data_IF_924140932058
#
_entry.id   IF_924140932058
#
_cell.length_a   1.000
_cell.length_b   1.000
_cell.length_c   1.000
_cell.angle_alpha   90.00
_cell.angle_beta   90.00
_cell.angle_gamma   90.00
#
_symmetry.space_group_name_H-M   'P 1'
#
loop_
_entity.id
_entity.type
_entity.pdbx_description
1 polymer ?
#
# COMPACT_ATOMS: atom_id res chain seq x y z
N UNK A 1 -0.77 25.28 -2.87
CA UNK A 1 -0.82 25.22 -1.67
C UNK A 1 0.62 24.40 -1.46
N UNK A 2 1.62 24.33 -0.92
CA UNK A 2 3.20 24.20 -0.36
C UNK A 2 2.40 22.73 0.78
N UNK A 3 3.28 22.04 0.51
CA UNK A 3 3.26 20.64 1.03
C UNK A 3 4.79 20.21 2.08
N UNK A 4 3.87 20.29 3.76
CA UNK A 4 5.34 20.12 4.63
C UNK A 4 5.29 18.64 4.79
N UNK A 5 6.31 18.30 5.20
CA UNK A 5 6.26 17.04 5.86
C UNK A 5 6.58 17.27 7.39
N UNK A 6 5.48 16.91 8.75
CA UNK A 6 5.84 16.74 10.04
C UNK A 6 6.56 15.40 10.58
N UNK A 7 7.45 15.86 11.31
CA UNK A 7 7.60 14.45 11.96
C UNK A 7 7.07 13.97 13.43
N UNK A 8 6.21 13.13 14.06
CA UNK A 8 6.04 12.33 14.46
C UNK A 8 6.38 11.36 15.50
N UNK A 9 6.74 10.85 16.57
CA UNK A 9 7.04 10.40 17.01
C UNK A 9 6.32 9.28 17.59
N UNK A 10 6.18 7.80 17.16
CA UNK A 10 4.97 7.14 17.19
C UNK A 10 4.31 6.47 18.65
N UNK A 11 6.12 6.48 19.25
CA UNK A 11 6.21 5.50 20.71
C UNK A 11 5.32 6.13 21.76
N UNK A 12 4.35 5.63 22.63
CA UNK A 12 3.90 6.16 23.25
C UNK A 12 2.91 6.61 23.44
N UNK A 13 2.41 6.86 21.81
CA UNK A 13 0.93 7.95 21.61
C UNK A 13 -0.66 7.20 22.81
N UNK A 14 -0.61 6.46 22.91
CA UNK A 14 -1.84 5.77 23.58
C UNK A 14 -1.68 4.10 23.60
N UNK A 15 -2.19 3.88 24.08
CA UNK A 15 -3.02 1.70 24.11
C UNK A 15 -4.34 1.48 24.20
N UNK A 16 -4.88 0.22 23.68
CA UNK A 16 -5.93 0.00 24.39
C UNK A 16 -5.60 -0.70 25.92
N UNK A 17 -7.00 -0.96 26.13
CA UNK A 17 -6.88 -1.77 27.41
C UNK A 17 -6.28 -2.86 27.60
N UNK A 18 -6.05 -3.39 28.72
CA UNK A 18 -5.39 -4.74 29.21
C UNK A 18 -6.25 -6.14 29.80
N UNK A 19 -6.97 -6.34 28.91
CA UNK A 19 -7.93 -7.01 28.80
C UNK A 19 -7.95 -8.29 27.89
N UNK A 20 -8.56 -9.60 27.99
CA UNK A 20 -8.55 -10.29 27.13
C UNK A 20 -9.86 -10.34 26.00
N UNK A 21 -9.42 -10.45 24.78
CA UNK A 21 -11.43 -10.87 24.11
C UNK A 21 -11.13 -9.45 23.22
N UNK A 22 -12.24 -9.63 22.23
CA UNK A 22 -12.50 -8.43 21.47
C UNK A 22 -12.30 -6.72 22.17
N UNK A 23 -13.36 -6.82 23.22
CA UNK A 23 -13.36 -5.63 24.14
C UNK A 23 -12.37 -4.83 24.50
N UNK A 24 -10.45 -5.32 24.56
CA UNK A 24 -9.67 -5.13 24.68
C UNK A 24 -9.82 -3.41 23.29
N UNK A 25 -10.00 -3.87 22.12
CA UNK A 25 -10.09 -3.11 21.43
C UNK A 25 -11.43 -1.90 21.70
N UNK A 26 -12.37 -2.14 22.17
CA UNK A 26 -13.19 -1.28 22.33
C UNK A 26 -12.68 0.19 22.50
N UNK A 27 -11.91 0.36 23.41
CA UNK A 27 -11.10 1.84 23.61
C UNK A 27 -10.08 1.92 23.40
N UNK A 28 -9.39 3.19 22.44
CA UNK A 28 -8.36 3.83 22.42
C UNK A 28 -7.70 5.15 23.25
N UNK A 29 -7.05 4.79 24.21
CA UNK A 29 -7.00 5.64 25.52
C UNK A 29 -5.34 6.83 24.93
N UNK A 30 -5.84 7.36 24.18
CA UNK A 30 -4.33 8.94 24.06
C UNK A 30 -3.61 8.87 25.80
N UNK A 31 -2.28 8.55 25.52
CA UNK A 31 -1.25 8.46 26.50
C UNK A 31 -1.05 10.05 27.00
N UNK A 32 -1.19 10.20 28.49
CA UNK A 32 -0.90 11.68 29.19
C UNK A 32 0.17 12.12 29.14
N UNK A 33 0.92 10.76 29.12
CA UNK A 33 2.42 10.87 28.81
C UNK A 33 3.23 11.29 27.28
N UNK A 34 2.14 10.77 26.20
CA UNK A 34 3.12 11.39 24.71
C UNK A 34 3.57 12.40 24.39
N UNK A 35 4.93 12.91 24.35
CA UNK A 35 5.57 13.40 23.57
C UNK A 35 4.64 14.92 23.45
N UNK A 36 4.71 16.04 23.75
CA UNK A 36 3.79 17.36 23.80
C UNK A 36 3.77 17.90 22.53
N UNK A 37 4.87 17.78 21.74
CA UNK A 37 5.11 18.18 20.39
C UNK A 37 4.57 17.44 19.05
N UNK A 38 4.67 15.86 19.08
CA UNK A 38 3.97 14.34 18.13
C UNK A 38 2.50 15.29 18.81
N UNK A 39 1.86 15.07 20.24
CA UNK A 39 0.61 15.18 19.88
C UNK A 39 0.06 16.43 19.88
N UNK A 40 0.66 17.27 19.62
CA UNK A 40 0.20 19.00 19.03
C UNK A 40 0.09 18.18 17.56
N UNK A 41 1.03 18.20 16.89
CA UNK A 41 1.06 18.00 15.84
C UNK A 41 -0.14 17.26 14.94
N UNK A 42 -0.61 15.85 15.65
CA UNK A 42 -1.34 15.17 15.78
C UNK A 42 -2.67 15.68 16.20
N UNK A 43 -3.19 17.06 16.84
CA UNK A 43 -4.31 17.49 17.14
C UNK A 43 -4.49 18.94 16.34
N UNK A 44 -3.32 19.27 15.55
CA UNK A 44 -3.54 20.03 14.60
C UNK A 44 -3.84 19.71 12.93
N UNK A 45 -3.58 18.55 13.18
CA UNK A 45 -3.69 17.43 11.83
C UNK A 45 -5.16 17.37 11.98
N UNK A 46 -5.38 16.68 13.07
CA UNK A 46 -7.12 16.26 13.22
C UNK A 46 -7.99 17.62 13.06
N UNK A 47 -7.94 19.06 13.80
CA UNK A 47 -8.42 20.12 13.11
C UNK A 47 -8.21 20.36 11.77
N UNK A 48 -7.27 20.18 11.31
CA UNK A 48 -7.06 20.47 9.60
C UNK A 48 -8.21 19.66 9.18
N UNK A 49 -8.09 18.02 9.57
CA UNK A 49 -9.29 17.33 8.47
C UNK A 49 -10.78 17.52 8.98
N UNK A 50 -10.82 18.40 10.39
CA UNK A 50 -12.09 19.01 10.36
C UNK A 50 -12.94 19.90 10.07
N UNK A 51 -11.66 20.67 9.24
CA UNK A 51 -12.33 21.90 8.53
C UNK A 51 -12.11 22.16 7.56
N UNK A 52 -11.04 21.37 6.60
CA UNK A 52 -10.11 21.76 5.36
C UNK A 52 -10.89 19.78 4.75
N UNK A 53 -11.35 20.44 3.16
CA UNK A 53 -11.27 19.38 2.57
C UNK A 53 -10.21 18.77 1.87
N UNK A 54 -9.16 19.45 2.05
CA UNK A 54 -7.49 18.38 1.28
C UNK A 54 -7.32 17.23 2.46
N UNK A 55 -7.03 16.46 2.06
CA UNK A 55 -6.81 15.41 2.60
C UNK A 55 -5.75 15.44 3.15
N UNK A 56 -4.94 14.89 5.04
CA UNK A 56 -3.70 14.82 4.71
C UNK A 56 -3.31 13.56 5.03
N UNK A 57 -1.57 13.10 4.50
CA UNK A 57 -1.02 11.91 4.84
C UNK A 57 -0.87 11.47 5.85
N UNK A 58 -0.52 10.16 6.34
CA UNK A 58 -0.26 9.56 7.55
C UNK A 58 0.22 7.95 7.21
N UNK A 59 1.37 7.90 8.38
CA UNK A 59 1.90 6.11 8.34
C UNK A 59 0.72 5.32 8.53
N UNK A 60 0.83 3.84 8.13
CA UNK A 60 0.18 2.60 9.12
C UNK A 60 1.04 1.62 8.68
N UNK A 61 1.19 0.64 9.66
CA UNK A 61 1.80 -0.48 8.83
C UNK A 61 1.96 -0.97 8.15
N UNK A 62 1.08 -0.74 6.75
CA UNK A 62 1.21 -1.29 5.94
C UNK A 62 1.40 -0.32 4.81
N UNK A 63 0.91 0.81 4.52
CA UNK A 63 1.26 1.75 3.18
C UNK A 63 0.79 3.13 4.05
N UNK A 64 1.57 4.15 3.59
CA UNK A 64 1.20 5.67 3.98
C UNK A 64 -0.45 5.78 3.24
N UNK A 65 -1.40 6.14 3.95
CA UNK A 65 -2.62 6.27 3.93
C UNK A 65 -3.06 7.84 3.32
N UNK A 66 -3.90 8.47 2.42
CA UNK A 66 -4.38 9.14 2.31
C UNK A 66 -5.75 9.63 2.91
N UNK A 67 -5.53 10.00 3.58
CA UNK A 67 -6.82 10.31 5.06
C UNK A 67 -7.49 11.84 5.01
N UNK A 68 -9.32 11.45 4.64
CA UNK A 68 -9.74 12.78 5.34
C UNK A 68 -11.12 11.96 5.89
N UNK A 69 -12.07 13.35 6.31
CA UNK A 69 -13.15 12.56 7.45
C UNK A 69 -14.57 12.27 6.45
N UNK A 70 -14.30 10.69 6.58
CA UNK A 70 -15.29 10.23 5.86
C UNK A 70 -16.62 10.21 6.04
N UNK A 71 -17.10 11.16 6.62
CA UNK A 71 -18.52 11.82 6.44
C UNK A 71 -18.52 13.08 6.58
N UNK A 72 -17.53 13.54 5.63
CA UNK A 72 -17.67 14.70 4.93
C UNK A 72 -17.46 14.62 3.47
N UNK A 73 -18.48 14.72 2.55
CA UNK A 73 -18.51 14.28 1.43
C UNK A 73 -17.59 15.67 0.59
N UNK A 74 -17.10 16.64 1.01
CA UNK A 74 -16.25 17.66 0.32
C UNK A 74 -14.79 16.96 0.93
N UNK A 75 -14.83 17.01 1.59
CA UNK A 75 -13.50 16.23 2.54
C UNK A 75 -13.10 14.93 1.99
N UNK A 76 -14.20 13.61 1.30
CA UNK A 76 -13.74 12.73 0.31
C UNK A 76 -13.35 13.18 -0.62
N UNK A 77 -14.03 14.03 -1.19
CA UNK A 77 -13.69 14.55 -2.65
C UNK A 77 -12.73 15.38 -2.93
N UNK A 78 -11.88 15.88 -1.96
CA UNK A 78 -10.26 16.22 -1.74
C UNK A 78 -9.62 15.11 -2.15
N UNK A 79 -9.79 13.68 -1.71
CA UNK A 79 -9.02 12.56 -1.76
C UNK A 79 -8.88 11.99 -3.44
N UNK A 80 -9.91 12.50 -3.79
CA UNK A 80 -10.30 12.02 -5.41
C UNK A 80 -9.67 12.83 -6.18
N UNK A 81 -9.39 13.92 -5.75
CA UNK A 81 -8.91 15.30 -6.55
C UNK A 81 -7.40 15.19 -6.32
N UNK A 82 -6.59 14.65 -5.04
CA UNK A 82 -5.53 15.14 -5.00
C UNK A 82 -4.78 13.30 -5.90
N UNK A 83 -5.74 12.64 -5.64
CA UNK A 83 -5.07 11.50 -6.47
C UNK A 83 -4.78 11.17 -7.81
N UNK A 84 -6.19 12.29 -8.38
CA UNK A 84 -6.24 11.95 -9.33
C UNK A 84 -7.02 10.56 -9.97
N UNK A 85 -8.10 10.19 -8.95
CA UNK A 85 -8.67 8.90 -8.99
C UNK A 85 -10.05 8.96 -9.09
N UNK A 86 -10.41 7.70 -10.17
CA UNK A 86 -12.03 7.50 -10.81
C UNK A 86 -12.84 7.59 -9.32
N UNK A 87 -14.14 8.30 -9.02
CA UNK A 87 -14.78 8.49 -8.28
C UNK A 87 -15.45 7.07 -8.10
N UNK A 88 -15.23 6.59 -8.94
CA UNK A 88 -16.31 4.89 -9.14
C UNK A 88 -15.50 3.63 -7.86
N UNK A 89 -14.23 3.98 -7.86
CA UNK A 89 -13.48 3.18 -6.65
C UNK A 89 -13.76 2.99 -5.47
N UNK A 90 -14.61 2.25 -3.95
CA UNK A 90 -14.96 2.48 -3.26
C UNK A 90 -13.44 2.84 -2.06
N UNK A 91 -13.85 3.43 -1.27
CA UNK A 91 -12.48 3.86 -0.05
C UNK A 91 -12.38 2.69 1.03
N UNK A 92 -11.75 2.66 1.47
CA UNK A 92 -11.72 2.15 3.20
C UNK A 92 -11.69 2.88 4.30
N UNK A 93 -12.52 2.99 5.08
CA UNK A 93 -12.57 3.58 6.40
C UNK A 93 -12.15 3.20 7.36
N UNK A 94 -10.74 3.99 8.17
CA UNK A 94 -10.26 3.84 9.14
C UNK A 94 -11.08 4.01 10.52
N UNK A 95 -10.67 3.14 11.42
CA UNK A 95 -11.55 3.46 13.01
C UNK A 95 -10.35 3.52 13.64
N UNK A 96 -10.25 3.68 15.25
CA UNK A 96 -9.41 3.73 16.21
C UNK A 96 -10.15 3.02 17.11
N UNK A 97 -10.89 2.25 17.24
CA UNK A 97 -11.56 1.75 18.23
C UNK A 97 -13.22 0.82 17.67
N UNK A 98 -13.37 -0.10 18.70
CA UNK A 98 -14.83 -0.66 18.57
C UNK A 98 -15.62 0.12 18.71
N UNK A 99 -15.59 1.26 19.56
CA UNK A 99 -16.97 1.82 19.75
C UNK A 99 -17.11 2.71 18.77
N UNK A 100 -15.87 3.38 18.21
CA UNK A 100 -16.35 4.04 16.98
C UNK A 100 -16.94 3.37 15.91
N UNK A 101 -16.73 1.91 15.64
CA UNK A 101 -16.79 1.29 14.62
C UNK A 101 -18.67 0.53 14.70
N UNK A 102 -18.88 1.13 16.05
CA UNK A 102 -20.48 0.44 16.45
C UNK A 102 -21.68 1.31 16.48
N UNK A 103 -20.46 3.05 16.71
CA UNK A 103 -20.91 3.93 16.54
C UNK A 103 -21.43 4.47 15.20
N UNK A 104 -20.70 3.77 14.26
CA UNK A 104 -21.32 3.79 12.78
C UNK A 104 -22.16 3.33 11.97
N UNK A 105 -22.19 1.70 12.67
CA UNK A 105 -22.99 0.70 12.36
C UNK A 105 -24.46 0.86 13.10
N UNK A 106 -24.71 1.65 14.03
CA UNK A 106 -25.69 1.62 15.06
C UNK A 106 -26.65 2.86 13.79
N UNK A 107 -27.83 2.58 13.75
CA UNK A 107 -28.80 3.13 13.27
C UNK A 107 -28.77 5.22 14.49
N UNK A 108 -28.88 6.13 13.86
CA UNK A 108 -29.35 7.12 14.53
C UNK A 108 -30.80 6.98 15.32
N UNK A 109 -30.93 6.75 16.27
CA UNK A 109 -32.14 6.58 17.48
C UNK A 109 -32.83 7.75 17.13
N UNK A 110 -33.70 7.61 16.32
CA UNK A 110 -35.21 7.99 16.89
C UNK A 110 -35.49 8.22 18.28
N UNK A 111 -34.81 9.34 18.91
CA UNK A 111 -35.56 9.59 20.29
C UNK A 111 -37.07 10.02 20.41
N UNK A 112 -37.90 8.85 20.14
CA UNK A 112 -39.28 8.99 20.64
C UNK A 112 -39.79 7.51 20.82
N UNK A 113 -40.02 7.28 22.45
CA UNK A 113 -40.50 5.91 22.59
C UNK A 113 -39.28 4.86 22.83
N UNK A 114 -39.10 4.98 24.20
CA UNK A 114 -38.42 4.14 24.86
C UNK A 114 -38.41 2.49 25.26
N UNK A 115 -38.17 1.88 23.89
CA UNK A 115 -37.77 1.16 23.12
C UNK A 115 -36.45 0.57 24.03
N UNK A 116 -36.44 -0.03 24.52
CA UNK A 116 -35.23 -1.15 25.22
C UNK A 116 -34.53 -1.87 23.73
N UNK A 117 -34.38 -1.28 22.89
CA UNK A 117 -33.19 -2.12 22.34
C UNK A 117 -32.09 -2.56 22.42
N UNK A 118 -32.00 -2.90 23.65
CA UNK A 118 -30.53 -3.63 24.35
C UNK A 118 -29.79 -4.45 23.15
N UNK A 119 -28.66 -4.42 23.59
CA UNK A 119 -27.45 -5.24 23.85
C UNK A 119 -27.15 -6.50 22.91
N UNK A 120 -27.61 -6.21 21.11
CA UNK A 120 -26.84 -6.99 20.87
C UNK A 120 -25.61 -5.90 19.59
N UNK A 121 -24.41 -6.70 19.94
CA UNK A 121 -23.46 -5.82 19.50
C UNK A 121 -23.91 -5.88 17.89
N UNK A 122 -23.44 -4.60 17.03
CA UNK A 122 -23.55 -4.60 15.49
C UNK A 122 -23.20 -5.00 14.71
N UNK A 123 -21.35 -5.37 15.35
CA UNK A 123 -20.52 -5.89 14.28
C UNK A 123 -21.02 -7.17 14.18
N UNK A 124 -21.46 -8.33 12.96
CA UNK A 124 -21.79 -9.46 12.41
C UNK A 124 -20.75 -10.31 13.04
N UNK A 125 -21.41 -11.48 14.03
CA UNK A 125 -20.71 -12.81 14.24
C UNK A 125 -19.13 -13.33 13.82
N UNK A 126 -19.79 -13.32 12.45
CA UNK A 126 -18.81 -13.91 11.29
C UNK A 126 -17.41 -13.48 11.33
N UNK A 127 -17.49 -12.23 11.84
CA UNK A 127 -15.77 -11.20 12.06
C UNK A 127 -15.35 -11.51 12.98
N UNK A 128 -16.04 -11.58 13.95
CA UNK A 128 -15.06 -11.62 15.53
C UNK A 128 -13.96 -12.41 15.83
N UNK A 129 -14.16 -13.17 15.49
CA UNK A 129 -13.01 -14.34 15.51
C UNK A 129 -11.51 -13.76 14.40
N UNK A 130 -12.20 -12.99 13.40
CA UNK A 130 -10.76 -12.44 12.62
C UNK A 130 -10.84 -10.72 13.84
N UNK A 131 -11.51 -9.85 14.25
CA UNK A 131 -10.91 -8.79 15.43
C UNK A 131 -10.46 -9.10 15.96
N UNK A 132 -10.71 -10.13 16.68
CA UNK A 132 -9.71 -10.42 17.87
C UNK A 132 -8.62 -11.08 17.47
N UNK A 133 -7.93 -11.27 16.40
CA UNK A 133 -6.88 -11.92 15.81
C UNK A 133 -6.25 -11.09 15.35
N UNK A 134 -6.67 -10.46 14.42
CA UNK A 134 -5.92 -9.37 13.50
C UNK A 134 -5.92 -7.92 13.77
N UNK A 135 -6.98 -7.34 14.39
CA UNK A 135 -7.16 -6.44 14.52
C UNK A 135 -6.45 -5.60 16.02
N UNK A 136 -5.59 -4.47 16.20
CA UNK A 136 -5.41 -3.45 14.99
C UNK A 136 -4.61 -4.80 13.95
N UNK A 137 -4.71 -4.04 13.14
CA UNK A 137 -3.51 -4.71 11.82
C UNK A 137 -4.44 -5.41 10.25
N UNK A 138 -3.48 -5.68 9.75
CA UNK A 138 -3.40 -5.45 8.05
C UNK A 138 -4.38 -6.15 7.39
N UNK A 139 -5.91 -5.99 8.21
CA UNK A 139 -7.17 -6.57 7.90
C UNK A 139 -8.24 -5.91 8.13
N UNK A 140 -9.02 -5.85 6.41
CA UNK A 140 -10.29 -4.96 6.24
C UNK A 140 -11.33 -6.04 6.25
N UNK A 141 -11.68 -6.05 6.71
CA UNK A 141 -13.83 -6.34 6.14
C UNK A 141 -14.65 -5.92 5.74
N UNK A 142 -15.62 -6.38 5.02
CA UNK A 142 -16.65 -5.93 4.58
C UNK A 142 -17.91 -5.65 5.32
N UNK A 143 -18.61 -4.77 5.78
CA UNK A 143 -19.89 -4.99 6.31
C UNK A 143 -20.90 -3.88 5.39
N UNK A 144 -22.26 -4.53 5.90
CA UNK A 144 -23.27 -3.46 5.26
C UNK A 144 -23.09 -2.26 5.75
N UNK A 145 -23.88 -0.98 4.86
CA UNK A 145 -23.34 0.49 4.89
C UNK A 145 -25.50 0.18 5.88
N UNK A 146 -25.29 0.96 6.92
CA UNK A 146 -26.47 1.39 7.82
C UNK A 146 -27.06 2.20 6.38
N UNK A 147 -27.98 2.61 6.69
CA UNK A 147 -29.65 3.28 5.83
C UNK A 147 -30.15 4.26 7.54
N UNK A 148 -29.85 5.43 7.44
CA UNK A 148 -29.42 6.38 6.34
C UNK A 148 -27.90 6.41 7.06
N UNK A 149 -27.16 6.16 5.83
CA UNK A 149 -25.58 6.39 6.10
C UNK A 149 -24.81 7.26 6.63
N UNK A 150 -24.25 7.41 7.34
CA UNK A 150 -23.35 8.23 8.28
C UNK A 150 -21.98 8.65 7.57
N UNK A 151 -21.44 7.75 6.48
CA UNK A 151 -20.53 7.88 5.74
C UNK A 151 -20.91 8.67 4.22
N UNK A 152 -20.27 9.57 3.96
CA UNK A 152 -20.53 10.09 2.55
C UNK A 152 -20.24 9.06 1.60
N UNK A 153 -21.18 9.63 0.56
CA UNK A 153 -21.73 8.77 -0.57
C UNK A 153 -20.52 8.48 -1.27
N UNK A 154 -19.42 9.20 -1.43
CA UNK A 154 -18.34 8.92 -2.71
C UNK A 154 -17.26 7.95 -1.51
N UNK A 155 -17.66 7.41 -0.37
CA UNK A 155 -16.83 6.42 0.44
C UNK A 155 -17.07 5.03 -0.36
N UNK A 156 -18.96 4.61 -0.42
CA UNK A 156 -19.10 3.26 -0.83
C UNK A 156 -19.23 3.51 -2.70
N UNK A 157 -19.29 4.55 -3.40
CA UNK A 157 -19.38 4.75 -4.31
C UNK A 157 -20.42 4.09 -4.85
N UNK A 158 -21.91 4.10 -3.95
CA UNK A 158 -23.13 3.78 -4.29
C UNK A 158 -23.20 2.26 -4.40
N UNK A 159 -22.00 1.55 -2.89
CA UNK A 159 -22.58 -0.08 -2.83
C UNK A 159 -23.04 -0.03 -1.56
N UNK A 160 -24.38 -0.42 -1.51
CA UNK A 160 -24.54 -1.24 -0.23
C UNK A 160 -23.60 -2.15 0.70
N UNK A 161 -22.25 -2.04 0.53
CA UNK A 161 -21.08 -1.97 2.01
C UNK A 161 -20.14 -1.33 1.82
N UNK A 162 -19.20 -1.32 3.00
CA UNK A 162 -18.13 -0.72 2.80
C UNK A 162 -17.22 -0.85 3.57
N UNK A 163 -15.66 -1.30 3.22
CA UNK A 163 -14.44 -1.68 3.53
C UNK A 163 -14.14 -1.15 5.00
N UNK A 164 -13.92 -1.62 5.59
CA UNK A 164 -13.50 -0.84 7.34
C UNK A 164 -12.32 -1.69 8.02
N UNK A 165 -11.06 -0.56 8.33
CA UNK A 165 -9.78 -1.26 9.25
C UNK A 165 -9.80 -0.50 10.49
N UNK A 166 -9.13 -1.08 11.40
CA UNK A 166 -8.61 -0.80 12.66
C UNK A 166 -6.95 -0.80 12.15
N UNK A 167 -6.20 -0.18 11.82
CA UNK A 167 -4.81 0.09 11.85
C UNK A 167 -3.93 0.02 12.86
N UNK A 168 -3.11 -0.72 12.77
CA UNK A 168 -1.83 -1.35 13.77
C UNK A 168 -0.54 0.14 14.04
N UNK A 169 -1.48 1.04 13.90
CA UNK A 169 -0.26 2.67 13.90
C UNK A 169 -0.89 3.23 15.28
N UNK A 170 -0.08 3.33 15.75
CA UNK A 170 -0.64 4.22 17.09
C UNK A 170 -0.60 5.73 16.66
N UNK A 171 0.15 6.09 16.02
CA UNK A 171 -0.21 7.16 15.32
C UNK A 171 -1.58 7.42 14.38
N UNK A 172 -2.13 6.56 13.75
CA UNK A 172 -3.22 6.43 13.08
C UNK A 172 -4.33 6.24 13.60
N UNK A 173 -3.86 5.78 14.81
CA UNK A 173 -5.12 5.30 16.01
C UNK A 173 -5.27 6.80 16.53
N UNK A 174 -4.45 6.94 17.23
CA UNK A 174 -4.46 8.67 18.18
C UNK A 174 -5.02 9.58 16.64
N UNK A 175 -4.67 9.88 15.64
CA UNK A 175 -5.15 10.42 14.69
C UNK A 175 -6.66 10.84 14.84
N UNK A 176 -7.23 9.65 14.24
CA UNK A 176 -8.45 8.82 13.93
C UNK A 176 -8.59 8.95 15.34
N UNK A 177 -8.81 8.81 16.48
CA UNK A 177 -9.21 9.76 17.94
C UNK A 177 -9.18 10.68 17.72
N UNK A 178 -8.06 11.77 17.84
CA UNK A 178 -8.47 12.98 17.59
C UNK A 178 -9.20 14.02 16.85
N UNK A 179 -9.45 13.20 15.56
CA UNK A 179 -10.17 13.59 14.90
C UNK A 179 -11.68 13.60 15.18
N UNK A 180 -12.07 12.43 15.94
CA UNK A 180 -13.40 12.41 16.08
C UNK A 180 -14.17 11.71 15.01
N UNK A 181 -13.73 11.14 13.90
CA UNK A 181 -14.60 10.61 12.76
C UNK A 181 -13.72 9.93 12.32
N UNK A 182 -14.27 8.59 11.93
CA UNK A 182 -13.57 7.67 10.60
C UNK A 182 -12.87 8.33 9.37
N UNK A 183 -11.80 7.77 9.03
CA UNK A 183 -11.28 8.25 8.35
C UNK A 183 -11.03 7.24 7.08
N UNK A 184 -11.45 8.05 5.93
CA UNK A 184 -11.48 7.61 4.37
C UNK A 184 -9.94 7.67 3.77
N UNK A 185 -9.73 6.55 3.89
CA UNK A 185 -8.17 6.48 3.56
C UNK A 185 -7.40 5.36 2.65
N UNK A 186 -7.33 6.00 1.11
CA UNK A 186 -6.53 4.67 0.31
C UNK A 186 -4.96 5.30 0.48
N UNK A 187 -4.25 4.54 -0.26
CA UNK A 187 -2.93 4.83 -0.22
C UNK A 187 -2.68 6.16 -0.93
N UNK A 188 -1.46 6.78 -0.21
CA UNK A 188 -1.17 8.05 -0.32
C UNK A 188 -0.10 8.07 -1.70
N UNK A 189 -0.53 7.98 -3.19
CA UNK A 189 0.30 7.98 -4.31
C UNK A 189 -0.72 8.43 -4.79
N UNK A 190 -0.13 8.96 -6.09
CA UNK A 190 -0.68 9.83 -7.26
C UNK A 190 -1.53 8.24 -8.00
N UNK A 191 -2.53 8.20 -8.57
CA UNK A 191 -3.44 7.15 -9.46
C UNK A 191 -2.00 6.47 -10.21
N UNK A 192 -2.54 4.93 -10.34
CA UNK A 192 -1.31 4.13 -10.79
C UNK A 192 -0.12 4.03 -10.76
N UNK A 193 0.49 4.98 -9.78
CA UNK A 193 2.08 4.58 -9.39
C UNK A 193 1.82 3.55 -8.15
N UNK A 194 3.08 2.93 -7.84
CA UNK A 194 3.38 1.65 -6.40
C UNK A 194 2.71 2.57 -5.37
N UNK A 195 2.37 2.21 -4.81
CA UNK A 195 2.14 2.62 -3.16
C UNK A 195 3.16 2.99 -2.46
N UNK A 196 2.75 4.19 -1.65
CA UNK A 196 4.01 4.72 -1.03
C UNK A 196 4.17 4.13 0.51
N UNK A 197 5.79 3.86 0.64
CA UNK A 197 5.89 3.03 2.16
C UNK A 197 6.71 4.39 3.17
N UNK A 198 6.89 5.05 2.72
CA UNK A 198 7.90 6.27 3.42
C UNK A 198 6.72 7.76 3.18
N UNK A 199 6.98 8.62 3.80
CA UNK A 199 6.68 10.03 3.92
C UNK A 199 7.37 10.59 2.34
N UNK A 200 8.98 10.40 2.28
CA UNK A 200 9.42 11.09 0.98
C UNK A 200 8.62 10.66 -0.29
N UNK A 201 7.85 9.01 -0.38
CA UNK A 201 7.25 8.71 -1.26
C UNK A 201 5.97 9.50 -1.50
N UNK A 202 4.91 9.91 -0.64
CA UNK A 202 4.36 10.40 -0.57
C UNK A 202 4.52 11.85 -1.22
N UNK A 203 5.78 12.70 -0.68
CA UNK A 203 6.25 14.02 -0.68
C UNK A 203 6.18 13.72 -2.32
N UNK A 204 6.81 13.02 -3.20
CA UNK A 204 7.51 12.99 -4.37
C UNK A 204 6.19 12.50 -5.45
N UNK A 205 5.05 12.66 -5.08
CA UNK A 205 3.41 11.84 -5.62
C UNK A 205 2.46 13.20 -5.72
N UNK A 206 2.88 14.05 -4.22
CA UNK A 206 1.09 14.89 -4.17
C UNK A 206 1.70 16.04 -3.55
N UNK A 207 2.90 16.11 -3.76
CA UNK A 207 3.65 17.66 -3.65
C UNK A 207 2.79 18.69 -4.45
N UNK A 208 2.75 19.88 -4.05
CA UNK A 208 1.66 20.97 -4.00
C UNK A 208 -0.02 20.38 -4.55
N UNK A 209 -0.44 18.89 -3.90
CA UNK A 209 -1.99 18.52 -4.24
C UNK A 209 -2.31 18.33 -2.78
N UNK A 210 -1.46 18.19 -1.53
CA UNK A 210 -1.35 17.82 -0.22
C UNK A 210 -0.94 18.95 0.72
N UNK A 211 -1.71 19.70 1.51
CA UNK A 211 -0.85 20.82 2.47
C UNK A 211 0.08 19.78 3.58
N UNK A 212 -0.57 18.49 4.13
CA UNK A 212 0.52 18.14 5.26
C UNK A 212 0.94 16.87 4.80
N UNK A 213 1.73 16.21 5.84
CA UNK A 213 2.05 14.71 5.46
C UNK A 213 2.92 13.98 6.75
N UNK A 214 2.38 13.68 7.63
CA UNK A 214 2.76 13.15 8.90
C UNK A 214 4.21 11.86 8.63
N UNK A 215 4.80 12.15 9.18
CA UNK A 215 6.26 11.14 9.05
C UNK A 215 6.40 10.36 10.38
N UNK A 216 5.71 9.00 10.76
CA UNK A 216 6.46 8.36 11.89
C UNK A 216 7.26 7.04 11.08
N UNK A 217 8.04 7.47 9.79
CA UNK A 217 9.14 6.81 9.93
C UNK A 217 8.67 5.42 8.98
N UNK A 218 9.49 4.22 8.30
CA UNK A 218 8.82 3.58 7.24
C UNK A 218 7.64 2.43 7.36
N UNK A 219 6.89 2.37 6.70
CA UNK A 219 5.85 0.98 6.93
C UNK A 219 6.59 -0.47 7.20
N UNK A 220 6.19 -1.33 7.83
CA UNK A 220 6.64 -2.16 8.99
C UNK A 220 6.05 -3.63 7.36
N UNK A 221 5.16 -4.09 6.45
CA UNK A 221 4.34 -4.51 5.74
C UNK A 221 4.95 -4.39 4.90
N UNK A 222 4.57 -3.48 3.71
CA UNK A 222 4.90 -2.85 2.35
C UNK A 222 4.26 -3.37 1.38
N UNK A 223 3.11 -3.97 1.62
CA UNK A 223 1.91 -4.25 1.33
C UNK A 223 0.85 -4.29 1.39
N UNK A 224 -0.30 -4.03 1.26
CA UNK A 224 -1.86 -3.16 1.47
C UNK A 224 -2.48 -4.62 2.66
N UNK A 225 -3.52 -3.89 3.06
CA UNK A 225 -4.66 -5.16 3.79
C UNK A 225 -4.83 -6.12 2.99
N UNK A 226 -5.26 -7.52 3.68
CA UNK A 226 -6.07 -8.20 3.08
C UNK A 226 -7.43 -7.92 3.11
N UNK A 227 -8.32 -7.77 2.06
CA UNK A 227 -9.33 -7.29 1.89
C UNK A 227 -10.77 -8.97 2.13
N UNK A 228 -11.27 -8.79 3.25
CA UNK A 228 -12.20 -10.15 3.68
C UNK A 228 -13.51 -9.64 3.26
N UNK A 229 -14.19 -10.54 2.67
CA UNK A 229 -15.83 -10.47 2.88
C UNK A 229 -16.79 -11.51 3.05
N UNK A 230 -17.03 -11.59 4.63
CA UNK A 230 -18.16 -12.91 5.01
C UNK A 230 -19.30 -12.45 4.93
N UNK A 231 -19.88 -11.22 4.51
CA UNK A 231 -21.67 -11.05 4.06
C UNK A 231 -21.63 -12.04 2.79
N UNK A 232 -20.86 -12.42 2.25
CA UNK A 232 -20.85 -13.75 1.68
C UNK A 232 -20.68 -15.40 1.89
N UNK A 233 -20.99 -16.68 1.49
CA UNK A 233 -21.32 -18.08 1.84
C UNK A 233 -20.60 -18.71 0.81
N UNK A 234 -19.66 -19.12 0.38
CA UNK A 234 -18.67 -19.28 1.87
C UNK A 234 -17.89 -17.65 1.37
N UNK A 235 -17.15 -17.39 3.06
CA UNK A 235 -16.22 -16.43 2.66
C UNK A 235 -15.46 -16.10 1.89
N UNK A 236 -15.63 -15.13 1.34
CA UNK A 236 -14.38 -14.37 0.32
C UNK A 236 -13.36 -13.57 0.80
N UNK A 237 -11.73 -13.84 0.45
CA UNK A 237 -10.59 -12.74 -0.20
C UNK A 237 -10.76 -12.20 -1.80
N UNK A 238 -11.41 -10.88 -1.25
CA UNK A 238 -11.22 -9.93 -2.33
C UNK A 238 -9.93 -9.12 -2.81
N UNK A 239 -8.99 -9.35 -1.83
CA UNK A 239 -7.56 -8.89 -2.11
C UNK A 239 -6.68 -9.41 -0.65
N UNK A 240 -5.33 -9.94 -1.48
CA UNK A 240 -4.57 -10.42 -0.86
C UNK A 240 -3.89 -9.15 -0.60
N UNK A 241 -3.01 -9.43 0.97
CA UNK A 241 -2.70 -8.18 1.48
C UNK A 241 -1.77 -9.03 2.89
N UNK A 242 -1.37 -8.59 4.06
CA UNK A 242 -0.82 -8.22 5.18
C UNK A 242 -1.35 -9.64 5.96
N UNK A 243 -2.17 -10.30 5.51
CA UNK A 243 -3.14 -11.78 6.58
C UNK A 243 -3.48 -12.74 5.45
N UNK A 244 -2.73 -13.91 6.03
CA UNK A 244 -2.90 -15.07 4.90
C UNK A 244 -4.18 -15.81 4.82
N UNK A 245 -4.15 -16.78 3.55
CA UNK A 245 -5.09 -17.26 3.74
C UNK A 245 -4.87 -18.64 4.57
N UNK A 246 -4.41 -19.44 4.88
CA UNK A 246 -4.05 -20.20 5.83
C UNK A 246 -4.48 -19.45 7.37
N UNK A 247 -4.14 -18.27 7.57
CA UNK A 247 -4.45 -17.68 9.30
C UNK A 247 -6.06 -17.63 8.92
N UNK A 248 -6.36 -16.97 7.82
CA UNK A 248 -7.92 -16.62 7.77
C UNK A 248 -8.52 -18.24 8.33
N UNK A 249 -8.10 -19.21 7.70
CA UNK A 249 -8.87 -20.55 7.70
C UNK A 249 -8.64 -21.12 9.15
N UNK A 250 -7.54 -20.84 9.75
CA UNK A 250 -7.65 -21.13 11.34
C UNK A 250 -8.60 -20.38 12.25
N UNK A 251 -9.63 -19.68 11.63
CA UNK A 251 -10.35 -19.00 11.97
C UNK A 251 -11.86 -19.47 12.04
N UNK A 252 -12.68 -19.39 13.48
CA UNK A 252 -14.12 -20.01 13.41
C UNK A 252 -14.69 -19.53 12.01
N UNK A 253 -15.72 -20.41 11.63
CA UNK A 253 -16.45 -19.32 10.41
C UNK A 253 -15.64 -19.04 8.99
N UNK A 254 -14.68 -19.24 9.07
CA UNK A 254 -13.88 -18.91 7.85
C UNK A 254 -12.69 -19.95 7.16
N UNK A 255 -13.10 -21.60 8.03
CA UNK A 255 -12.49 -22.46 7.18
C UNK A 255 -12.46 -22.73 6.17
N UNK A 256 -13.59 -22.83 5.49
CA UNK A 256 -13.84 -22.21 3.96
C UNK A 256 -13.74 -21.50 2.91
N UNK A 257 -12.85 -20.02 3.20
CA UNK A 257 -12.46 -19.43 2.72
C UNK A 257 -11.74 -19.79 1.45
N UNK A 258 -12.03 -18.89 0.47
CA UNK A 258 -12.05 -18.72 -0.43
C UNK A 258 -11.23 -17.54 -1.33
N UNK A 259 -10.57 -17.75 -2.52
CA UNK A 259 -10.22 -16.26 -3.16
C UNK A 259 -11.73 -15.98 -4.13
N UNK A 260 -11.84 -14.98 -4.30
CA UNK A 260 -12.77 -14.28 -5.16
C UNK A 260 -12.32 -14.90 -6.68
N UNK A 261 -12.43 -15.91 -7.26
CA UNK A 261 -11.85 -15.98 -8.45
C UNK A 261 -12.46 -15.82 -9.46
N UNK A 262 -12.50 -14.68 -10.66
CA UNK A 262 -12.82 -14.23 -11.36
C UNK A 262 -14.58 -13.33 -11.20
N UNK A 263 -14.33 -12.61 -10.56
CA UNK A 263 -15.55 -11.13 -9.88
C UNK A 263 -15.21 -10.57 -11.17
N UNK A 264 -16.76 -10.64 -11.81
CA UNK A 264 -16.72 -9.59 -13.05
C UNK A 264 -16.25 -8.65 -12.91
N UNK A 265 -15.73 -7.88 -11.73
CA UNK A 265 -15.30 -6.69 -11.93
C UNK A 265 -13.91 -6.68 -12.48
N UNK A 266 -12.82 -7.60 -11.82
CA UNK A 266 -11.25 -7.68 -12.05
C UNK A 266 -11.35 -7.72 -13.79
N UNK A 267 -12.29 -8.51 -14.80
CA UNK A 267 -12.47 -8.36 -16.07
C UNK A 267 -12.90 -7.32 -16.42
N UNK A 268 -13.17 -5.93 -15.39
CA UNK A 268 -13.42 -4.78 -16.22
C UNK A 268 -15.32 -4.72 -16.00
N UNK A 269 -16.09 -5.70 -15.93
CA UNK A 269 -17.36 -5.52 -16.53
C UNK A 269 -18.15 -4.96 -15.55
N UNK A 270 -18.01 -5.19 -14.01
CA UNK A 270 -18.66 -4.61 -12.93
C UNK A 270 -18.40 -3.60 -11.60
N UNK A 271 -18.63 -2.83 -11.22
CA UNK A 271 -17.97 -1.82 -10.39
C UNK A 271 -17.18 -2.72 -9.02
N UNK A 272 -16.19 -2.20 -8.75
CA UNK A 272 -15.56 -2.99 -7.59
C UNK A 272 -15.85 -2.93 -6.26
N UNK A 273 -16.03 -4.34 -5.71
CA UNK A 273 -16.43 -4.24 -4.61
C UNK A 273 -15.44 -4.05 -3.47
N UNK A 274 -14.39 -3.79 -3.56
CA UNK A 274 -12.94 -3.52 -2.90
C UNK A 274 -12.18 -2.53 -3.59
N UNK A 275 -10.95 -1.58 -2.93
CA UNK A 275 -10.03 -0.97 -3.71
C UNK A 275 -9.03 -2.08 -4.47
N UNK A 276 -8.37 -1.78 -5.62
CA UNK A 276 -7.31 -2.80 -6.16
C UNK A 276 -7.89 -4.19 -6.73
N UNK A 277 -9.30 -3.83 -7.24
CA UNK A 277 -10.09 -5.05 -8.08
C UNK A 277 -9.60 -4.98 -9.85
N UNK A 278 -10.19 -3.41 -10.06
CA UNK A 278 -10.71 -2.91 -11.52
C UNK A 278 -9.15 -2.41 -12.64
N UNK A 279 -8.83 -1.80 -11.52
CA UNK A 279 -7.16 -0.53 -12.13
C UNK A 279 -6.22 -0.85 -12.41
N UNK A 280 -5.28 -0.99 -13.48
CA UNK A 280 -3.95 -1.57 -13.39
C UNK A 280 -3.43 -0.30 -12.12
N UNK A 281 -3.01 -0.93 -10.75
CA UNK A 281 -2.63 -0.58 -9.98
C UNK A 281 -1.11 -0.78 -9.98
N UNK A 282 0.24 -0.11 -9.31
CA UNK A 282 1.07 -0.56 -9.63
C UNK A 282 2.47 -0.27 -10.32
N UNK A 283 2.02 0.17 -11.59
CA UNK A 283 2.55 0.43 -12.29
C UNK A 283 3.97 1.62 -12.66
N UNK A 284 5.12 1.32 -12.25
CA UNK A 284 6.13 2.42 -12.36
C UNK A 284 5.93 3.12 -14.22
N UNK A 285 6.54 4.19 -14.31
CA UNK A 285 6.94 4.25 -15.77
C UNK A 285 7.97 3.00 -16.41
N UNK A 286 8.44 2.71 -15.98
CA UNK A 286 9.34 1.92 -16.71
C UNK A 286 8.60 0.49 -17.00
N UNK A 287 9.10 -0.22 -18.30
CA UNK A 287 8.20 -1.53 -18.31
C UNK A 287 8.96 -2.07 -17.18
N UNK A 288 8.17 -3.53 -16.99
CA UNK A 288 8.17 -4.22 -15.97
C UNK A 288 8.16 -5.70 -16.54
N UNK A 289 9.35 -6.51 -16.05
CA UNK A 289 9.33 -7.76 -17.01
C UNK A 289 9.21 -8.64 -15.60
N UNK A 290 8.59 -9.71 -15.34
CA UNK A 290 8.34 -10.21 -14.27
C UNK A 290 8.35 -11.54 -14.66
N UNK A 291 9.72 -12.30 -13.86
CA UNK A 291 10.27 -13.84 -13.93
C UNK A 291 9.43 -14.85 -12.86
N UNK A 292 8.27 -15.58 -13.34
CA UNK A 292 7.86 -15.94 -12.47
C UNK A 292 8.80 -17.04 -11.39
N UNK A 293 8.01 -17.70 -10.58
CA UNK A 293 9.55 -18.56 -9.79
C UNK A 293 9.36 -19.87 -11.05
N UNK A 294 8.10 -20.25 -11.38
CA UNK A 294 7.98 -21.36 -12.32
C UNK A 294 9.25 -21.03 -13.66
N UNK A 295 9.51 -20.07 -13.94
CA UNK A 295 10.24 -19.83 -14.73
C UNK A 295 11.52 -20.66 -15.00
N UNK A 296 11.75 -21.82 -15.81
CA UNK A 296 13.14 -22.20 -15.81
C UNK A 296 14.03 -21.80 -16.49
N UNK A 297 13.56 -20.72 -17.39
CA UNK A 297 14.89 -20.36 -18.52
C UNK A 297 15.32 -19.16 -17.97
N UNK A 298 14.84 -18.44 -16.81
CA UNK A 298 15.02 -17.22 -15.97
C UNK A 298 15.71 -17.67 -14.48
N UNK A 299 15.71 -18.77 -14.54
CA UNK A 299 16.41 -19.48 -13.50
C UNK A 299 17.82 -19.25 -12.26
N UNK A 300 18.38 -18.52 -13.23
CA UNK A 300 19.84 -18.10 -13.48
C UNK A 300 20.38 -16.42 -13.49
N UNK A 301 19.03 -15.87 -13.81
CA UNK A 301 19.20 -14.10 -14.60
C UNK A 301 17.99 -14.37 -15.74
N UNK A 302 18.04 -12.55 -16.30
CA UNK A 302 17.18 -12.56 -17.57
C UNK A 302 18.03 -13.35 -18.54
N UNK A 303 16.67 -13.79 -19.09
CA UNK A 303 16.69 -14.34 -20.58
C UNK A 303 17.35 -13.41 -21.66
N UNK A 304 18.99 -13.81 -22.24
CA UNK A 304 19.46 -13.29 -23.53
C UNK A 304 18.34 -12.38 -24.38
N UNK A 305 17.17 -12.92 -24.62
CA UNK A 305 16.40 -12.11 -25.97
C UNK A 305 15.58 -10.81 -25.26
N UNK A 306 15.28 -11.02 -23.58
CA UNK A 306 14.75 -10.07 -23.15
C UNK A 306 15.50 -8.66 -23.27
N UNK A 307 16.77 -8.83 -22.91
CA UNK A 307 17.67 -7.86 -22.86
C UNK A 307 17.87 -7.43 -24.06
N UNK A 308 17.90 -8.27 -25.21
CA UNK A 308 18.35 -7.70 -26.87
C UNK A 308 16.81 -6.79 -27.18
N UNK A 309 15.86 -7.35 -27.00
CA UNK A 309 14.54 -6.85 -26.68
C UNK A 309 14.79 -5.33 -26.33
N UNK A 310 14.86 -5.08 -25.25
CA UNK A 310 15.47 -3.96 -24.17
C UNK A 310 15.97 -2.46 -25.08
N UNK A 311 17.16 -3.85 -25.54
CA UNK A 311 18.35 -2.77 -26.40
C UNK A 311 17.65 -2.50 -27.32
N UNK A 312 16.98 -2.89 -28.30
CA UNK A 312 16.39 -2.51 -29.75
C UNK A 312 15.35 -1.52 -29.31
N UNK A 313 14.34 -2.10 -28.19
CA UNK A 313 13.68 -1.25 -28.44
C UNK A 313 14.41 0.46 -28.36
N UNK A 314 15.02 0.92 -27.51
CA UNK A 314 15.14 2.33 -27.26
C UNK A 314 16.53 2.59 -28.61
N UNK A 315 16.94 1.79 -29.52
CA UNK A 315 17.36 1.99 -31.02
C UNK A 315 16.73 2.66 -31.42
N UNK A 316 15.19 2.22 -31.44
CA UNK A 316 14.16 2.75 -32.47
C UNK A 316 13.05 4.20 -31.79
N UNK A 317 13.35 4.15 -30.74
CA UNK A 317 13.31 5.51 -29.90
C UNK A 317 14.16 7.14 -29.95
N UNK A 318 15.21 6.31 -29.61
CA UNK A 318 16.41 7.54 -29.55
C UNK A 318 16.39 8.12 -31.64
N UNK A 319 16.24 7.34 -32.51
CA UNK A 319 16.01 8.11 -34.04
C UNK A 319 15.05 9.18 -34.03
N UNK A 320 13.97 9.21 -33.20
CA UNK A 320 12.97 9.73 -32.92
C UNK A 320 13.05 11.24 -32.13
N UNK A 321 13.97 11.22 -31.42
CA UNK A 321 14.80 12.76 -30.58
C UNK A 321 16.22 13.38 -31.05
N UNK A 322 16.38 14.32 -32.21
CA UNK A 322 16.80 14.78 -32.46
C UNK A 322 17.44 16.22 -31.13
N UNK A 323 18.71 15.71 -30.38
CA UNK A 323 19.34 16.45 -29.90
C UNK A 323 20.27 16.59 -28.93
N UNK A 324 20.22 15.01 -28.45
CA UNK A 324 21.22 15.60 -27.24
C UNK A 324 22.10 13.55 -27.27
N UNK A 325 23.18 13.48 -27.61
CA UNK A 325 23.97 12.57 -27.60
C UNK A 325 23.30 11.25 -26.61
N UNK A 326 23.12 10.11 -27.81
CA UNK A 326 22.13 8.71 -27.03
C UNK A 326 22.53 8.60 -25.14
N UNK A 327 21.72 9.02 -24.58
CA UNK A 327 21.77 8.82 -23.20
C UNK A 327 21.64 6.93 -23.10
N UNK A 328 22.56 6.16 -22.46
CA UNK A 328 22.62 4.93 -22.40
C UNK A 328 21.57 4.12 -21.68
N UNK A 329 21.14 3.56 -22.23
CA UNK A 329 19.17 2.74 -21.19
C UNK A 329 19.90 2.54 -20.24
N UNK A 330 18.76 2.71 -19.35
CA UNK A 330 19.01 2.25 -17.95
C UNK A 330 18.14 0.64 -18.07
N UNK A 331 18.69 -0.39 -17.46
CA UNK A 331 17.87 -1.01 -17.31
C UNK A 331 17.71 -1.81 -15.97
N UNK A 332 17.06 -1.79 -14.89
CA UNK A 332 16.29 -2.28 -13.75
C UNK A 332 16.50 -3.69 -13.22
N UNK A 333 17.35 -3.98 -12.30
CA UNK A 333 17.18 -5.52 -11.73
C UNK A 333 17.13 -5.19 -10.47
N UNK A 334 15.22 -5.89 -10.44
CA UNK A 334 15.26 -6.53 -8.74
C UNK A 334 15.65 -7.92 -8.23
N UNK A 335 16.53 -8.12 -7.86
CA UNK A 335 16.72 -9.69 -7.61
C UNK A 335 15.96 -9.79 -5.68
N UNK A 336 15.50 -11.33 -5.87
CA UNK A 336 15.32 -12.26 -4.70
C UNK A 336 16.05 -13.09 -4.06
N UNK A 337 16.01 -14.63 -4.11
CA UNK A 337 16.57 -15.40 -3.81
C UNK A 337 17.62 -16.11 -4.56
N UNK A 338 17.08 -16.35 -6.10
CA UNK A 338 17.52 -17.17 -7.71
C UNK A 338 18.73 -16.36 -8.31
N UNK A 339 18.21 -14.94 -8.60
CA UNK A 339 19.25 -14.07 -9.37
C UNK A 339 20.42 -13.72 -9.00
N UNK A 340 21.40 -14.17 -9.75
CA UNK A 340 22.94 -13.42 -9.18
C UNK A 340 23.15 -12.03 -9.29
N UNK A 341 24.00 -10.92 -9.50
CA UNK A 341 24.54 -9.99 -9.83
C UNK A 341 24.27 -9.43 -11.06
N UNK A 342 23.45 -8.26 -11.18
CA UNK A 342 23.15 -8.17 -12.51
C UNK A 342 22.58 -8.75 -13.64
N UNK A 343 21.79 -9.54 -12.32
CA UNK A 343 20.50 -10.46 -13.41
C UNK A 343 21.37 -11.52 -13.94
N UNK A 344 22.55 -12.10 -13.39
CA UNK A 344 23.21 -13.10 -14.49
C UNK A 344 24.11 -12.64 -15.35
N UNK A 345 24.08 -11.60 -16.18
CA UNK A 345 25.07 -10.55 -17.04
C UNK A 345 26.28 -10.92 -15.98
N UNK A 346 27.36 -11.35 -17.24
CA UNK A 346 28.38 -11.35 -17.00
C UNK A 346 29.25 -10.33 -17.25
N UNK A 347 30.11 -9.76 -15.97
CA UNK A 347 30.46 -8.11 -16.34
C UNK A 347 31.71 -8.13 -16.51
N UNK A 348 32.74 -7.01 -17.63
CA UNK A 348 34.19 -7.22 -17.62
C UNK A 348 34.50 -5.94 -17.40
N UNK A 349 33.67 -4.78 -16.72
CA UNK A 349 33.97 -3.22 -15.78
C UNK A 349 32.42 -2.99 -15.18
N UNK A 350 31.97 -3.55 -13.96
CA UNK A 350 31.48 -2.73 -13.31
C UNK A 350 32.33 -1.73 -12.30
N UNK A 351 32.06 -0.46 -12.99
CA UNK A 351 32.29 0.67 -11.69
C UNK A 351 31.44 0.24 -10.78
N UNK A 352 31.28 -0.22 -9.25
CA UNK A 352 30.40 -0.12 -8.18
C UNK A 352 30.74 1.24 -7.47
N UNK A 353 30.04 2.13 -7.83
CA UNK A 353 29.83 3.08 -6.74
C UNK A 353 28.59 2.62 -5.99
N UNK A 354 28.50 2.49 -4.62
CA UNK A 354 27.49 2.27 -3.74
C UNK A 354 27.18 3.69 -3.51
N UNK A 355 25.71 3.69 -3.98
CA UNK A 355 24.78 4.53 -3.60
C UNK A 355 23.62 4.07 -2.73
N UNK A 356 24.20 3.98 -0.74
CA UNK A 356 23.03 3.85 -0.27
C UNK A 356 22.01 5.11 -0.47
N UNK A 357 20.83 4.63 0.02
CA UNK A 357 19.66 5.28 -0.56
C UNK A 357 18.72 5.73 0.66
N UNK A 358 19.67 6.50 1.21
CA UNK A 358 19.17 7.41 2.46
C UNK A 358 17.81 8.21 1.66
N UNK A 359 17.16 8.53 2.49
CA UNK A 359 16.27 9.96 1.86
C UNK A 359 17.34 10.96 1.66
N UNK A 360 16.68 11.16 0.23
CA UNK A 360 18.00 12.48 0.03
C UNK A 360 18.87 13.65 0.72
N UNK A 361 19.96 13.66 0.89
CA UNK A 361 20.64 14.40 1.00
C UNK A 361 20.49 15.78 1.85
N UNK A 362 19.74 15.08 3.34
CA UNK A 362 19.32 15.82 4.74
C UNK A 362 19.95 15.08 5.43
N UNK A 363 20.62 15.27 6.81
CA UNK A 363 21.55 14.69 7.35
C UNK A 363 20.91 14.28 8.94
N UNK A 364 19.12 14.29 8.91
CA UNK A 364 18.49 13.96 9.93
C UNK A 364 17.60 12.54 9.66
N UNK A 365 17.52 12.23 8.57
CA UNK A 365 16.35 11.15 7.99
C UNK A 365 17.21 9.82 8.88
N UNK A 366 16.67 8.94 9.47
CA UNK A 366 16.89 7.51 10.08
C UNK A 366 15.91 7.01 9.29
N UNK A 367 15.80 7.24 7.82
CA UNK A 367 14.52 6.10 6.97
C UNK A 367 14.80 4.60 7.15
N UNK A 368 14.16 3.62 7.56
CA UNK A 368 14.62 2.00 7.82
C UNK A 368 13.94 1.61 6.42
N UNK A 369 14.49 1.57 5.04
CA UNK A 369 14.50 0.59 3.71
C UNK A 369 15.29 0.86 3.84
N UNK A 370 16.85 -0.12 4.37
CA UNK A 370 17.87 -0.06 3.60
C UNK A 370 18.33 -1.35 2.43
N UNK A 371 17.77 -0.92 1.28
CA UNK A 371 18.67 -1.91 0.07
C UNK A 371 19.82 -0.91 -0.55
N UNK A 372 20.89 -1.28 -0.82
CA UNK A 372 21.87 -0.99 -1.74
C UNK A 372 21.38 -0.82 -3.07
N UNK A 373 21.48 0.20 -4.32
CA UNK A 373 21.61 0.43 -5.32
C UNK A 373 23.13 0.20 -5.79
N UNK A 374 23.76 -0.96 -6.49
CA UNK A 374 24.47 -1.48 -7.29
C UNK A 374 24.47 -0.80 -8.62
N UNK A 375 25.49 0.08 -9.38
CA UNK A 375 25.63 0.23 -10.16
C UNK A 375 26.15 -0.40 -11.41
N UNK A 376 26.27 -0.34 -12.74
CA UNK A 376 27.14 -0.05 -13.89
C UNK A 376 27.02 -0.66 -14.98
N UNK A 377 27.68 -0.64 -15.74
CA UNK A 377 27.77 -0.77 -17.30
C UNK A 377 27.71 -1.98 -17.78
N UNK A 378 26.80 -2.26 -18.91
CA UNK A 378 26.78 -3.55 -19.81
C UNK A 378 27.50 -3.36 -20.73
N UNK A 379 28.35 -3.91 -21.65
CA UNK A 379 29.50 -3.71 -22.72
C UNK A 379 29.34 -4.95 -23.49
N UNK A 380 29.33 -4.73 -25.16
CA UNK A 380 29.50 -5.82 -25.71
C UNK A 380 31.08 -6.49 -25.95
N UNK A 381 30.93 -7.36 -26.80
CA UNK A 381 32.26 -8.11 -26.75
C UNK A 381 33.44 -7.17 -27.22
N UNK A 382 33.42 -6.11 -27.99
CA UNK A 382 34.61 -5.01 -28.56
C UNK A 382 34.52 -3.97 -27.04
N UNK A 383 34.01 -3.97 -25.76
CA UNK A 383 33.90 -3.21 -24.90
C UNK A 383 33.57 -2.00 -24.51
N UNK A 384 32.74 -2.01 -25.63
CA UNK A 384 31.93 -0.49 -26.00
C UNK A 384 30.28 -0.50 -25.14
N UNK A 385 30.52 0.33 -24.43
CA UNK A 385 28.97 0.68 -23.39
C UNK A 385 27.75 0.56 -24.36
N UNK A 386 26.76 -0.35 -23.73
CA UNK A 386 25.75 -0.80 -24.00
C UNK A 386 24.65 -0.39 -23.54
N UNK A 387 24.47 -0.41 -21.99
CA UNK A 387 23.37 0.35 -21.24
C UNK A 387 24.15 0.26 -19.80
N UNK A 388 23.19 1.01 -19.06
CA UNK A 388 24.07 1.57 -17.58
C UNK A 388 22.94 0.09 -16.99
N UNK A 389 23.26 -0.63 -16.07
CA UNK A 389 22.79 -1.81 -14.81
C UNK A 389 22.22 -0.84 -13.68
N UNK A 390 20.93 -0.80 -12.67
CA UNK A 390 21.07 -0.39 -11.75
C UNK A 390 20.62 -1.93 -11.07
N UNK A 391 21.05 -2.33 -9.89
CA UNK A 391 21.02 -4.06 -9.37
C UNK A 391 20.74 -3.16 -8.03
N UNK A 392 19.41 -4.28 -7.36
CA UNK A 392 18.60 -3.78 -6.01
C UNK A 392 18.72 -5.46 -5.88
N UNK A 393 19.32 -5.66 -4.61
CA UNK A 393 18.77 -6.93 -4.15
C UNK A 393 17.91 -6.58 -2.54
N UNK A 394 16.63 -7.53 -2.83
CA UNK A 394 15.98 -7.22 -1.53
C UNK A 394 16.02 -8.77 -0.54
N UNK A 395 17.39 -9.73 -1.08
CA UNK A 395 17.25 -10.68 -0.27
C UNK A 395 16.24 -11.88 -0.53
N UNK A 396 16.30 -12.67 0.10
CA UNK A 396 15.39 -13.91 0.26
C UNK A 396 14.32 -13.91 1.14
N UNK A 397 14.03 -13.18 2.13
CA UNK A 397 13.02 -13.09 3.18
C UNK A 397 12.08 -12.28 2.30
N UNK A 398 10.94 -12.97 3.02
CA UNK A 398 9.19 -12.56 1.87
C UNK A 398 9.17 -11.36 2.67
N UNK A 399 8.96 -10.96 4.09
CA UNK A 399 8.75 -9.91 4.53
C UNK A 399 9.49 -8.81 4.08
N UNK A 400 10.56 -8.53 3.86
CA UNK A 400 12.05 -8.01 3.39
C UNK A 400 11.43 -7.80 2.04
N UNK A 401 11.35 -8.34 1.45
CA UNK A 401 10.57 -8.52 0.00
C UNK A 401 9.53 -7.18 0.11
N UNK A 402 8.78 -7.68 0.54
CA UNK A 402 7.33 -7.39 0.85
C UNK A 402 7.27 -5.49 1.10
N UNK A 403 8.47 -4.99 1.95
CA UNK A 403 8.82 -4.11 2.61
C UNK A 403 9.93 -2.94 1.55
N UNK A 404 10.68 -3.72 1.01
CA UNK A 404 11.29 -3.29 0.02
C UNK A 404 10.90 -3.11 -1.63
N UNK A 405 10.05 -3.84 -2.03
CA UNK A 405 9.81 -3.85 -3.24
C UNK A 405 8.86 -2.48 -4.01
N UNK A 406 8.42 -2.29 -3.37
CA UNK A 406 7.90 -0.93 -3.91
C UNK A 406 8.46 0.42 -3.55
N UNK A 407 9.55 0.28 -2.51
CA UNK A 407 10.66 1.73 -2.51
C UNK A 407 11.63 1.25 -3.48
N UNK A 408 11.93 -0.01 -4.18
CA UNK A 408 13.20 -0.37 -5.05
C UNK A 408 12.28 -0.25 -6.55
N UNK A 409 11.44 -0.68 -6.93
CA UNK A 409 10.18 -0.18 -8.26
C UNK A 409 10.35 1.56 -8.35
N UNK A 410 9.93 2.12 -7.21
CA UNK A 410 10.72 3.91 -7.30
C UNK A 410 11.50 4.05 -7.34
N UNK A 411 12.76 3.48 -6.99
CA UNK A 411 13.78 4.08 -6.90
C UNK A 411 14.82 4.44 -8.00
N UNK A 412 14.35 2.83 -9.16
CA UNK A 412 14.59 2.06 -10.54
C UNK A 412 13.74 3.03 -11.65
N UNK A 413 12.55 3.79 -10.98
CA UNK A 413 11.75 4.69 -11.82
C UNK A 413 12.43 5.72 -11.70
N UNK A 414 12.80 6.81 -10.27
CA UNK A 414 13.10 7.63 -10.22
C UNK A 414 14.79 8.16 -10.81
N UNK A 415 15.41 6.97 -10.93
CA UNK A 415 17.00 7.08 -11.84
C UNK A 415 17.05 7.05 -13.09
N UNK A 416 15.31 6.68 -13.48
CA UNK A 416 15.07 6.67 -15.15
C UNK A 416 15.22 5.51 -15.64
N UNK A 417 15.17 4.26 -15.06
CA UNK A 417 14.76 2.87 -15.98
C UNK A 417 14.22 2.78 -16.74
N UNK A 418 14.33 2.31 -18.11
CA UNK A 418 13.52 2.02 -18.95
C UNK A 418 12.62 0.83 -19.05
N UNK A 419 13.40 -0.20 -18.45
CA UNK A 419 13.00 -1.29 -17.77
C UNK A 419 13.88 -1.95 -16.92
N UNK A 420 12.50 -2.66 -16.38
CA UNK A 420 12.83 -3.45 -14.68
C UNK A 420 12.78 -4.61 -15.39
N UNK A 421 13.78 -5.32 -14.48
CA UNK A 421 13.82 -7.07 -14.86
C UNK A 421 13.56 -7.13 -13.41
N UNK A 422 12.58 -8.34 -12.71
CA UNK A 422 12.12 -8.85 -11.80
C UNK A 422 12.10 -10.04 -11.27
N UNK A 423 12.57 -10.84 -10.35
CA UNK A 423 13.29 -12.20 -10.10
C UNK A 423 11.90 -12.27 -9.17
N UNK A 424 10.78 -13.15 -9.33
CA UNK A 424 9.74 -13.66 -8.61
C UNK A 424 10.43 -14.52 -7.95
N UNK A 425 9.42 -14.63 -6.87
CA UNK A 425 9.46 -15.52 -5.43
C UNK A 425 8.37 -16.69 -5.81
N UNK A 426 8.60 -17.65 -4.47
CA UNK A 426 8.04 -18.65 -4.67
C UNK A 426 6.68 -18.35 -3.99
N UNK A 427 5.42 -18.58 -4.62
CA UNK A 427 4.36 -18.15 -3.93
C UNK A 427 3.30 -19.17 -3.10
N UNK A 428 4.28 -20.40 -3.02
CA UNK A 428 3.86 -21.18 -1.30
C UNK A 428 3.68 -20.59 -0.97
N UNK A 429 4.21 -19.83 0.26
CA UNK A 429 3.88 -19.12 1.19
C UNK A 429 2.98 -17.45 0.84
N UNK A 430 1.76 -17.10 2.17
CA UNK A 430 0.65 -16.10 1.59
C UNK A 430 1.23 -14.83 1.40
N UNK A 431 2.10 -14.51 2.77
CA UNK A 431 2.55 -13.00 2.08
C UNK A 431 3.28 -13.01 0.52
N UNK A 432 4.19 -14.28 -0.36
CA UNK A 432 4.53 -13.92 -1.29
C UNK A 432 3.44 -13.66 -2.69
N UNK A 433 2.42 -14.24 -2.04
CA UNK A 433 0.87 -14.53 -2.65
C UNK A 433 1.03 -12.95 -2.93
N UNK A 434 0.84 -12.26 -1.92
CA UNK A 434 0.47 -10.60 -1.92
C UNK A 434 1.83 -9.94 -2.63
N UNK A 435 2.62 -10.30 -2.40
CA UNK A 435 3.91 -9.78 -3.13
C UNK A 435 3.88 -9.98 -4.68
N UNK A 436 3.70 -11.46 -5.06
CA UNK A 436 3.34 -11.85 -6.51
C UNK A 436 2.14 -11.08 -7.12
N UNK A 437 1.28 -10.84 -6.60
CA UNK A 437 -0.07 -10.19 -6.89
C UNK A 437 0.35 -8.72 -7.70
N UNK A 438 0.82 -8.18 -6.79
CA UNK A 438 1.39 -6.72 -6.93
C UNK A 438 2.28 -6.94 -8.14
N UNK A 439 3.15 -7.65 -8.11
CA UNK A 439 4.09 -7.96 -9.09
C UNK A 439 3.60 -8.32 -10.37
N UNK A 440 2.67 -8.87 -10.35
CA UNK A 440 1.83 -9.33 -11.64
C UNK A 440 0.98 -8.61 -12.12
N UNK A 441 1.02 -7.23 -11.09
CA UNK A 441 -0.13 -6.46 -11.22
C UNK A 441 0.70 -5.25 -12.16
N UNK A 442 1.77 -5.30 -11.70
CA UNK A 442 2.98 -4.08 -12.15
C UNK A 442 3.54 -4.24 -13.29
N UNK A 443 3.60 -5.55 -13.44
CA UNK A 443 4.02 -6.51 -14.81
C UNK A 443 3.54 -6.08 -15.85
N UNK A 444 4.24 -5.83 -16.91
CA UNK A 444 3.75 -5.40 -18.59
C UNK A 444 3.83 -6.16 -19.46
N UNK A 445 4.49 -7.71 -18.78
CA UNK A 445 5.28 -8.89 -19.23
C UNK A 445 5.58 -9.94 -18.46
N UNK A 446 5.27 -11.29 -18.30
CA UNK A 446 5.06 -12.20 -17.57
C UNK A 446 6.00 -13.19 -18.10
N UNK A 447 6.89 -13.80 -17.79
CA UNK A 447 7.64 -15.18 -17.90
C UNK A 447 7.47 -16.15 -16.75
N UNK A 448 6.56 -17.22 -17.64
CA UNK A 448 5.87 -18.16 -16.47
C UNK A 448 7.09 -19.47 -17.03
#
# INVERSE_FOLDING_TARGET
METRIVKVEAQGLGSFRDIDGPERLSHWDISSSASGASIAALRDAAEYMRTQDTPVAFPTETVYGLGADATRSGAVKGIFSAKGRPSDNPLISHVCDLDMLRGLLRPERQTMHGDVAAETDPIPEIYKPLIEKFWPGPLTILLRNPEPSKLAPEVTAGLESFGVRMPSSPLALTLIKLAAAPLAAPSANASTKPSPTTAQHVYHDLEGRIGLILDGGACQVGVESTVVDGLCDPPVVLRPGGVSMEELRSCAGWEGVVKAYKDASETGRSAPRAPGMKYKHYSPKAKVVLYEWSCKAGAEGVVTEDLQKALIQQSGDAIATNGSGPALLKIGIIRTSRWKFAGGFHPGTLQVSKVHVDGAADANARDEVAYEVKEGELQDAEKKPMARVLDIDLGGDTRGIAQGLFSALRDLDRRGASVIFVDGIDDRNDIAEAVMNRLRKAASEIRA
#
